data_IF_081211130184
#
_entry.id   IF_081211130184
#
_cell.length_a   1.000
_cell.length_b   1.000
_cell.length_c   1.000
_cell.angle_alpha   90.00
_cell.angle_beta   90.00
_cell.angle_gamma   90.00
#
_symmetry.space_group_name_H-M   'P 1'
#
loop_
_entity.id
_entity.type
_entity.pdbx_description
1 polymer ?
#
# COMPACT_ATOMS: atom_id res chain seq x y z
N UNK A 1 -29.74 -7.98 -1.50
CA UNK A 1 -29.28 -7.91 -1.87
C UNK A 1 -28.70 -7.58 -2.19
N UNK A 2 -28.58 -7.55 -3.22
CA UNK A 2 -27.78 -6.71 -3.16
C UNK A 2 -27.34 -6.72 -3.36
N UNK A 3 -27.09 -6.49 -3.37
CA UNK A 3 -26.19 -6.26 -3.93
C UNK A 3 -25.29 -5.83 -4.60
N UNK A 4 -25.13 -5.95 -4.36
CA UNK A 4 -24.62 -5.69 -4.51
C UNK A 4 -23.69 -5.34 -5.29
N UNK A 5 -23.47 -5.30 -5.29
CA UNK A 5 -22.51 -5.14 -5.55
C UNK A 5 -21.97 -3.71 -6.33
N UNK A 6 -22.05 -3.45 -6.40
CA UNK A 6 -21.13 -3.12 -7.21
C UNK A 6 -21.13 -1.32 -6.49
N UNK A 7 -21.44 -0.65 -5.57
CA UNK A 7 -21.34 0.67 -5.49
C UNK A 7 -20.52 0.98 -4.68
N UNK A 8 -19.74 0.05 -4.26
CA UNK A 8 -18.79 0.10 -3.08
C UNK A 8 -17.24 0.85 -3.61
N UNK A 9 -16.50 1.35 -3.10
CA UNK A 9 -15.04 2.05 -3.52
C UNK A 9 -13.74 0.77 -3.25
N UNK A 10 -12.92 1.36 -2.92
CA UNK A 10 -11.71 0.31 -3.05
C UNK A 10 -10.56 1.35 -1.76
N UNK A 11 -9.78 0.43 -1.72
CA UNK A 11 -8.60 0.75 -1.08
C UNK A 11 -7.54 0.96 -1.79
N UNK A 12 -6.89 2.35 -1.74
CA UNK A 12 -5.49 2.32 -2.08
C UNK A 12 -4.59 2.22 -1.22
N UNK A 13 -3.62 2.23 -1.22
CA UNK A 13 -2.19 2.71 -0.25
C UNK A 13 -0.93 3.70 -1.14
N UNK A 14 -0.77 4.55 -0.23
CA UNK A 14 -0.60 5.68 -0.11
C UNK A 14 1.27 5.51 -0.15
N UNK A 15 1.58 4.68 -0.72
CA UNK A 15 3.21 3.95 -0.59
C UNK A 15 4.19 5.16 -1.42
N UNK A 16 3.50 5.79 -2.37
CA UNK A 16 4.20 6.31 -2.91
C UNK A 16 4.57 7.64 -2.33
N UNK A 17 3.32 8.23 -1.87
CA UNK A 17 3.43 9.95 -1.07
C UNK A 17 4.31 9.74 -0.10
N UNK A 18 3.89 8.42 0.80
CA UNK A 18 4.85 8.09 1.89
C UNK A 18 6.28 7.89 1.40
N UNK A 19 6.93 7.63 0.51
CA UNK A 19 8.56 7.35 -0.36
C UNK A 19 8.78 8.95 -0.59
N UNK A 20 8.04 9.73 -1.54
CA UNK A 20 8.38 10.99 -1.62
C UNK A 20 8.55 12.24 -0.44
N UNK A 21 7.52 12.13 0.42
CA UNK A 21 7.66 12.73 2.08
C UNK A 21 8.92 12.40 2.81
N UNK A 22 9.21 11.16 2.67
CA UNK A 22 10.60 10.96 3.57
C UNK A 22 11.51 10.88 2.27
N UNK A 23 11.55 10.97 1.22
CA UNK A 23 13.05 11.59 0.53
C UNK A 23 13.44 9.84 0.34
N UNK A 24 12.83 8.88 0.60
CA UNK A 24 13.32 7.39 0.41
C UNK A 24 12.57 6.68 -1.06
N UNK A 25 13.80 6.31 -1.85
CA UNK A 25 13.68 6.04 -3.08
C UNK A 25 13.40 4.24 -2.79
N UNK A 26 12.45 3.73 -4.08
CA UNK A 26 11.93 2.30 -3.97
C UNK A 26 12.62 1.51 -4.10
N UNK A 27 13.95 1.61 -4.27
CA UNK A 27 15.24 0.53 -4.56
C UNK A 27 15.39 -0.04 -2.94
N UNK A 28 15.57 1.50 -2.52
CA UNK A 28 15.81 1.22 -0.69
C UNK A 28 15.19 0.37 -0.12
N UNK A 29 13.78 0.96 -0.27
CA UNK A 29 12.59 0.36 0.84
C UNK A 29 12.39 -1.27 0.04
N UNK A 30 12.92 -1.89 -0.85
CA UNK A 30 12.98 -2.86 -1.32
C UNK A 30 14.04 -4.10 -0.80
N UNK A 31 14.77 -3.42 -1.26
CA UNK A 31 16.35 -4.08 -0.53
C UNK A 31 15.80 -4.36 0.88
N UNK A 32 15.52 -3.10 1.82
CA UNK A 32 15.89 -3.08 3.40
C UNK A 32 14.86 -3.81 4.04
N UNK A 33 13.24 -3.76 3.06
CA UNK A 33 12.22 -4.92 3.37
C UNK A 33 12.16 -6.32 3.15
N UNK A 34 13.04 -6.65 1.60
CA UNK A 34 13.27 -7.90 1.10
C UNK A 34 12.63 -8.18 0.43
N UNK A 35 11.79 -6.94 -0.34
CA UNK A 35 10.25 -7.12 -0.79
C UNK A 35 10.82 -7.47 -2.57
N UNK A 36 10.14 -8.49 -3.12
CA UNK A 36 10.89 -7.85 -4.93
C UNK A 36 10.27 -7.13 -5.59
N UNK A 37 10.99 -6.34 -6.11
CA UNK A 37 11.09 -4.82 -6.69
C UNK A 37 9.26 -5.22 -7.71
N UNK A 38 9.11 -6.27 -8.44
CA UNK A 38 7.73 -6.26 -9.26
C UNK A 38 6.35 -5.84 -8.35
N UNK A 39 6.26 -7.17 -7.09
CA UNK A 39 5.62 -6.87 -6.01
C UNK A 39 5.61 -5.55 -5.88
N UNK A 40 6.54 -5.02 -5.11
CA UNK A 40 6.28 -3.71 -4.48
C UNK A 40 5.76 -2.65 -5.77
N UNK A 41 5.77 -2.59 -6.87
CA UNK A 41 5.51 -1.76 -8.27
C UNK A 41 3.50 -2.09 -8.20
N UNK A 42 3.55 -3.45 -8.01
CA UNK A 42 2.20 -3.74 -8.23
C UNK A 42 1.23 -3.23 -6.86
N UNK A 43 1.83 -2.98 -5.65
CA UNK A 43 1.45 -2.11 -4.86
C UNK A 43 1.33 -0.84 -4.50
N UNK A 44 2.33 -0.47 -5.32
CA UNK A 44 2.34 1.34 -5.89
C UNK A 44 1.64 1.89 -6.27
N UNK A 45 0.85 0.93 -7.48
CA UNK A 45 0.14 0.67 -8.60
C UNK A 45 -1.35 0.91 -8.32
N UNK A 46 -1.75 0.05 -6.66
CA UNK A 46 -2.79 -0.25 -6.46
C UNK A 46 -3.45 -1.32 -7.33
N UNK A 47 -2.65 -2.25 -7.47
CA UNK A 47 -3.21 -3.55 -8.89
C UNK A 47 -3.24 -4.36 -7.58
N UNK A 48 -3.82 -4.61 -6.96
CA UNK A 48 -3.72 -5.92 -6.01
C UNK A 48 -5.47 -6.37 -5.60
N UNK A 49 -5.43 -7.51 -5.31
CA UNK A 49 -7.26 -7.92 -4.81
C UNK A 49 -6.96 -7.85 -3.50
N UNK A 50 -5.98 -8.72 -2.54
CA UNK A 50 -5.50 -8.93 -1.24
C UNK A 50 -4.14 -8.27 -0.56
N UNK A 51 -4.24 -7.74 0.41
CA UNK A 51 -3.15 -7.43 1.27
C UNK A 51 -3.26 -8.32 1.97
N UNK A 52 -1.50 -8.50 2.13
CA UNK A 52 -1.00 -9.30 3.29
C UNK A 52 -0.67 -8.58 4.39
N UNK A 53 -1.14 -9.12 5.67
CA UNK A 53 -0.46 -8.38 7.12
C UNK A 53 0.64 -8.02 7.17
N UNK A 54 1.07 -9.23 6.90
CA UNK A 54 3.02 -9.00 6.67
C UNK A 54 3.11 -7.47 6.73
N UNK A 55 2.87 -7.45 5.06
CA UNK A 55 3.52 -6.49 4.29
C UNK A 55 3.08 -5.51 4.56
N UNK A 56 1.47 -5.00 4.91
CA UNK A 56 1.24 -3.84 5.60
C UNK A 56 2.00 -3.34 7.18
N UNK A 57 2.11 -4.24 7.97
CA UNK A 57 2.73 -4.03 9.36
C UNK A 57 4.70 -3.45 8.96
N UNK A 58 5.30 -4.40 7.47
CA UNK A 58 6.50 -4.16 7.69
C UNK A 58 6.70 -2.61 7.01
N UNK A 59 5.46 -2.02 6.09
CA UNK A 59 5.34 -0.82 5.92
C UNK A 59 4.92 0.26 7.04
N UNK A 60 4.21 0.04 7.62
CA UNK A 60 3.68 0.81 8.88
C UNK A 60 5.13 0.76 9.78
N UNK A 61 5.90 -0.19 10.24
CA UNK A 61 6.88 -0.21 10.73
C UNK A 61 8.03 0.70 10.50
N UNK A 62 8.34 0.40 9.19
CA UNK A 62 9.26 1.21 8.13
C UNK A 62 9.46 2.62 8.22
N UNK A 63 7.88 3.13 7.46
CA UNK A 63 7.70 4.18 8.28
C UNK A 63 7.11 5.19 8.64
N UNK A 64 6.71 4.57 10.23
CA UNK A 64 6.95 4.48 11.44
C UNK A 64 5.62 5.61 11.02
N UNK A 65 4.53 5.28 10.66
CA UNK A 65 2.94 5.29 10.61
C UNK A 65 2.15 4.34 11.07
N UNK A 66 0.89 5.30 10.76
CA UNK A 66 -0.38 4.70 11.40
C UNK A 66 -1.01 3.33 10.37
N UNK A 67 -1.91 2.90 10.42
CA UNK A 67 -2.62 1.89 9.02
C UNK A 67 -3.18 3.28 8.36
N UNK A 68 -4.07 3.90 9.34
CA UNK A 68 -4.86 4.80 8.14
C UNK A 68 -3.87 5.81 7.81
N UNK A 69 -2.71 5.84 7.64
CA UNK A 69 -1.49 7.11 6.93
C UNK A 69 -1.37 6.11 5.72
N UNK A 70 -1.24 4.65 5.71
CA UNK A 70 -1.04 3.93 4.38
C UNK A 70 -1.97 3.53 3.68
N UNK A 71 -2.79 3.42 4.45
CA UNK A 71 -3.78 2.83 3.34
C UNK A 71 -5.50 3.62 3.70
N UNK A 72 -6.02 4.33 2.45
CA UNK A 72 -7.21 4.93 2.55
C UNK A 72 -8.10 4.56 1.60
N UNK A 73 -9.26 4.59 1.99
CA UNK A 73 -10.93 3.73 1.62
C UNK A 73 -11.29 5.04 0.42
N UNK A 74 -11.38 4.94 -1.08
CA UNK A 74 -11.93 5.47 -1.68
C UNK A 74 -13.11 4.94 -1.96
N UNK A 75 -13.88 6.05 -2.13
CA UNK A 75 -15.25 6.17 -2.49
C UNK A 75 -15.95 6.32 -3.98
N UNK A 76 -16.16 5.30 -4.53
CA UNK A 76 -16.93 5.49 -5.91
C UNK A 76 -17.62 6.38 -6.24
#
# INVERSE_FOLDING_TARGET
MGVMYMNYGHLELRIEELLKERDISKNTICKELDIPRSNFNRYCRNEFQRLDANLICKLCDYFDCEVGELICYVKE
#
